data_IF_856101906754
#
_entry.id   IF_856101906754
#
_cell.length_a   1.000
_cell.length_b   1.000
_cell.length_c   1.000
_cell.angle_alpha   90.00
_cell.angle_beta   90.00
_cell.angle_gamma   90.00
#
_symmetry.space_group_name_H-M   'P 1'
#
loop_
_entity.id
_entity.type
_entity.pdbx_description
1 polymer ?
#
# COMPACT_ATOMS: atom_id res chain seq x y z
N UNK A 1 26.86 -58.33 -15.27
CA UNK A 1 27.13 -57.38 -14.67
C UNK A 1 27.64 -56.39 -15.51
N UNK A 2 27.31 -55.67 -15.96
CA UNK A 2 27.58 -53.95 -16.41
C UNK A 2 28.14 -53.07 -15.71
N UNK A 3 29.74 -52.85 -15.15
CA UNK A 3 30.10 -51.84 -14.95
C UNK A 3 30.16 -50.81 -15.58
N UNK A 4 29.20 -49.91 -15.07
CA UNK A 4 29.46 -48.43 -15.52
C UNK A 4 30.27 -47.81 -15.03
N UNK A 5 30.82 -47.15 -16.41
CA UNK A 5 32.14 -46.36 -15.75
C UNK A 5 31.90 -45.00 -15.15
N UNK A 6 32.41 -44.97 -14.07
CA UNK A 6 32.26 -44.03 -13.08
C UNK A 6 32.71 -42.53 -13.89
N UNK A 7 33.64 -42.82 -14.40
CA UNK A 7 34.11 -41.39 -15.36
C UNK A 7 32.92 -40.81 -16.11
N UNK A 8 32.31 -41.72 -16.66
CA UNK A 8 31.12 -41.04 -17.97
C UNK A 8 29.74 -40.35 -16.81
N UNK A 9 29.94 -40.62 -15.76
CA UNK A 9 28.69 -40.06 -14.57
C UNK A 9 29.20 -38.85 -14.38
N UNK A 10 30.68 -38.97 -14.07
CA UNK A 10 31.63 -37.66 -13.55
C UNK A 10 31.36 -36.06 -14.72
N UNK A 11 31.55 -37.07 -15.92
CA UNK A 11 31.73 -36.07 -17.30
C UNK A 11 30.07 -35.70 -17.63
N UNK A 12 29.28 -36.31 -17.20
CA UNK A 12 27.57 -35.49 -17.34
C UNK A 12 27.45 -34.65 -16.21
N UNK A 13 28.02 -34.96 -15.05
CA UNK A 13 27.40 -33.71 -13.91
C UNK A 13 28.49 -32.83 -14.07
N UNK A 14 29.99 -32.63 -14.80
CA UNK A 14 30.20 -30.93 -15.16
C UNK A 14 29.68 -30.47 -15.99
N UNK A 15 29.42 -31.02 -17.11
CA UNK A 15 28.37 -30.63 -18.49
C UNK A 15 26.84 -30.21 -18.00
N UNK A 16 26.37 -30.48 -17.02
CA UNK A 16 25.13 -30.08 -16.66
C UNK A 16 25.36 -28.80 -15.84
N UNK A 17 26.51 -28.54 -15.02
CA UNK A 17 26.93 -27.50 -13.84
C UNK A 17 27.15 -26.10 -15.14
N UNK A 18 28.15 -26.24 -15.97
CA UNK A 18 28.27 -25.61 -16.97
C UNK A 18 26.98 -24.96 -17.91
N UNK A 19 26.11 -25.88 -17.78
CA UNK A 19 24.68 -25.10 -18.55
C UNK A 19 23.89 -24.77 -17.73
N UNK A 20 24.15 -24.62 -16.51
CA UNK A 20 23.13 -23.84 -15.74
C UNK A 20 23.90 -22.49 -15.16
N UNK A 21 24.85 -21.86 -16.23
CA UNK A 21 26.10 -20.68 -16.05
C UNK A 21 25.29 -19.41 -17.28
N UNK A 22 24.44 -19.99 -18.16
CA UNK A 22 24.07 -19.34 -19.05
C UNK A 22 22.32 -19.02 -19.59
N UNK A 23 21.64 -18.68 -18.65
CA UNK A 23 20.76 -18.03 -18.41
C UNK A 23 20.60 -16.94 -17.40
N UNK A 24 21.88 -16.36 -17.66
CA UNK A 24 21.32 -14.87 -16.89
C UNK A 24 21.03 -14.15 -18.14
N UNK A 25 19.55 -13.29 -18.14
CA UNK A 25 19.17 -12.20 -18.80
C UNK A 25 20.14 -11.55 -19.13
N UNK A 26 20.79 -11.12 -20.12
CA UNK A 26 21.13 -10.43 -21.25
C UNK A 26 21.10 -8.89 -20.65
N UNK A 27 20.82 -8.39 -19.31
CA UNK A 27 20.19 -6.90 -18.83
C UNK A 27 21.68 -5.73 -19.91
N UNK A 28 21.01 -5.17 -20.98
CA UNK A 28 22.23 -4.88 -21.68
C UNK A 28 22.68 -2.96 -20.92
N UNK A 29 23.20 -3.08 -19.80
CA UNK A 29 24.02 -2.10 -19.54
C UNK A 29 25.18 -1.40 -20.24
N UNK A 30 25.25 -0.63 -21.64
CA UNK A 30 25.58 -0.37 -21.54
C UNK A 30 24.74 1.36 -22.72
N UNK A 31 25.68 2.43 -21.94
CA UNK A 31 25.01 3.68 -22.87
C UNK A 31 24.64 4.55 -21.92
N UNK A 32 24.99 5.80 -20.99
CA UNK A 32 25.06 6.80 -21.29
C UNK A 32 24.89 7.72 -20.52
N UNK A 33 26.06 8.24 -20.00
CA UNK A 33 26.17 9.56 -19.35
C UNK A 33 25.19 10.72 -19.89
N UNK A 34 24.41 11.07 -19.49
CA UNK A 34 23.11 12.08 -20.53
C UNK A 34 21.90 12.25 -19.76
N UNK A 35 21.78 13.15 -19.31
CA UNK A 35 20.68 13.47 -18.66
C UNK A 35 19.55 13.06 -17.81
N UNK A 36 19.30 13.21 -16.50
CA UNK A 36 18.11 12.42 -15.79
C UNK A 36 17.13 13.01 -16.27
N UNK A 37 15.85 12.39 -17.09
CA UNK A 37 14.63 12.78 -18.00
C UNK A 37 14.88 14.03 -17.37
N UNK A 38 14.83 15.49 -18.10
CA UNK A 38 14.29 16.63 -17.24
C UNK A 38 13.15 16.72 -17.04
N UNK A 39 12.37 16.48 -15.78
CA UNK A 39 11.33 16.48 -15.48
C UNK A 39 11.09 17.03 -14.30
N UNK A 40 10.08 17.64 -14.25
CA UNK A 40 9.83 18.83 -13.01
C UNK A 40 8.99 17.71 -11.94
N UNK A 41 8.69 17.98 -11.03
CA UNK A 41 8.24 17.23 -9.79
C UNK A 41 7.23 16.82 -10.06
N UNK A 42 5.82 17.26 -11.05
CA UNK A 42 4.86 16.57 -11.41
C UNK A 42 5.02 15.23 -12.39
N UNK A 43 5.75 15.34 -13.45
CA UNK A 43 5.72 14.35 -13.98
C UNK A 43 6.54 13.47 -12.95
N UNK A 44 7.16 13.10 -12.29
CA UNK A 44 7.63 12.04 -11.49
C UNK A 44 6.48 11.53 -10.71
N UNK A 45 5.79 12.52 -9.92
CA UNK A 45 4.83 12.15 -9.55
C UNK A 45 3.66 11.29 -9.94
N UNK A 46 3.29 12.06 -11.23
CA UNK A 46 2.45 11.24 -12.14
C UNK A 46 3.01 9.72 -12.58
N UNK A 47 4.01 9.61 -13.08
CA UNK A 47 4.67 8.50 -12.94
C UNK A 47 5.02 7.37 -12.08
N UNK A 48 5.12 8.08 -11.06
CA UNK A 48 4.64 7.24 -9.28
C UNK A 48 3.37 6.46 -9.43
N UNK A 49 2.64 7.40 -9.56
CA UNK A 49 1.09 6.87 -9.48
C UNK A 49 0.71 5.82 -10.74
N UNK A 50 1.23 5.62 -11.76
CA UNK A 50 0.70 4.86 -13.26
C UNK A 50 1.58 3.92 -13.09
N UNK A 51 2.90 3.76 -12.07
CA UNK A 51 3.37 2.86 -11.76
C UNK A 51 2.81 1.27 -11.13
N UNK A 52 2.11 2.67 -9.64
CA UNK A 52 1.61 1.96 -8.65
C UNK A 52 0.28 1.16 -8.37
N UNK A 53 0.15 1.72 -9.79
CA UNK A 53 -1.85 1.45 -9.89
C UNK A 53 -1.64 -0.31 -10.72
N UNK A 54 0.00 -0.10 -10.90
CA UNK A 54 -0.07 -1.47 -12.07
C UNK A 54 0.77 -2.47 -10.93
N UNK A 55 1.09 -2.09 -9.70
CA UNK A 55 1.79 -2.94 -8.60
C UNK A 55 3.09 -2.99 -8.62
N UNK A 56 4.00 -1.91 -9.68
CA UNK A 56 5.05 -1.82 -9.59
C UNK A 56 5.67 -1.31 -8.07
N UNK A 57 5.64 -1.77 -6.82
CA UNK A 57 5.79 -0.33 -5.97
C UNK A 57 7.31 -0.08 -6.04
N UNK A 58 8.21 -0.56 -6.27
CA UNK A 58 9.97 -0.55 -6.06
C UNK A 58 10.22 0.32 -7.03
N UNK A 59 9.60 0.34 -8.35
CA UNK A 59 9.94 1.37 -9.43
C UNK A 59 9.10 2.92 -9.15
N UNK A 60 8.08 2.66 -8.38
CA UNK A 60 6.92 3.57 -7.80
C UNK A 60 7.80 4.56 -7.00
N UNK A 61 8.65 3.68 -6.08
CA UNK A 61 9.28 4.04 -4.71
C UNK A 61 10.38 5.28 -5.96
N UNK A 62 10.98 4.45 -6.41
CA UNK A 62 12.13 5.40 -7.25
C UNK A 62 11.95 6.43 -7.98
N UNK A 63 10.76 7.07 -8.47
CA UNK A 63 9.91 8.30 -9.25
C UNK A 63 9.14 9.23 -8.13
N UNK A 64 8.74 8.79 -7.11
CA UNK A 64 8.37 9.61 -6.10
C UNK A 64 9.57 9.92 -4.77
N UNK A 65 10.41 9.52 -5.13
CA UNK A 65 12.17 9.82 -4.45
C UNK A 65 12.44 10.62 -5.92
N UNK A 66 12.68 9.93 -7.08
CA UNK A 66 13.11 11.24 -8.09
C UNK A 66 11.69 13.06 -8.16
N UNK A 67 10.72 13.13 -7.68
CA UNK A 67 9.76 14.05 -7.71
C UNK A 67 10.53 14.53 -6.76
N UNK A 68 10.87 14.03 -5.33
CA UNK A 68 11.48 15.11 -4.05
C UNK A 68 12.86 15.90 -4.44
N UNK A 69 13.87 15.40 -5.15
CA UNK A 69 14.95 15.56 -5.68
C UNK A 69 14.56 17.48 -6.89
N UNK A 70 13.12 17.50 -7.35
CA UNK A 70 12.77 18.13 -8.40
C UNK A 70 12.49 19.75 -8.03
N UNK A 71 12.63 20.07 -6.73
CA UNK A 71 12.48 21.61 -5.93
C UNK A 71 10.46 21.52 -5.78
N UNK A 72 9.89 20.20 -5.52
CA UNK A 72 8.50 20.40 -5.55
C UNK A 72 7.92 21.67 -4.23
N UNK A 73 7.04 21.89 -4.69
CA UNK A 73 5.76 22.64 -4.04
C UNK A 73 5.37 21.99 -3.01
N UNK A 74 5.44 22.70 -1.94
CA UNK A 74 4.77 21.91 -0.85
C UNK A 74 3.67 20.68 -0.84
N UNK A 75 2.56 21.20 -1.50
CA UNK A 75 1.63 20.07 -2.08
C UNK A 75 2.69 18.81 -2.79
N UNK A 76 2.84 19.20 -3.69
CA UNK A 76 3.80 18.25 -4.59
C UNK A 76 4.59 16.85 -3.33
N UNK A 77 5.30 18.11 -2.81
CA UNK A 77 6.61 17.04 -1.56
C UNK A 77 5.62 16.18 -0.76
N UNK A 78 4.28 16.80 -0.02
CA UNK A 78 3.14 15.93 0.15
C UNK A 78 2.52 15.01 -0.54
N UNK A 79 2.69 14.92 -1.98
CA UNK A 79 1.86 13.80 -2.73
C UNK A 79 2.98 12.80 -3.33
N UNK A 80 3.95 13.28 -3.06
CA UNK A 80 4.90 12.51 -2.90
C UNK A 80 5.39 11.61 -2.20
N UNK A 81 5.14 12.09 -0.99
CA UNK A 81 5.25 11.09 0.70
C UNK A 81 4.38 10.44 0.67
N UNK A 82 3.29 10.66 0.37
CA UNK A 82 1.87 10.48 0.54
C UNK A 82 1.96 8.82 -0.84
N UNK A 83 2.69 9.05 -1.51
CA UNK A 83 2.95 7.92 -2.60
C UNK A 83 4.10 7.03 -2.12
N UNK A 84 4.61 7.74 -1.61
CA UNK A 84 6.02 6.58 -0.75
C UNK A 84 5.16 6.04 0.08
N UNK A 85 4.37 6.24 1.17
CA UNK A 85 3.44 5.87 2.40
C UNK A 85 2.81 4.42 1.87
N UNK A 86 2.00 4.78 0.50
CA UNK A 86 1.32 3.32 0.18
C UNK A 86 2.43 2.54 -1.00
N UNK A 87 3.20 3.33 -1.59
CA UNK A 87 4.09 2.17 -2.44
C UNK A 87 5.17 1.11 -1.29
N UNK A 88 5.53 1.68 -0.20
CA UNK A 88 6.30 1.13 0.86
C UNK A 88 5.57 -0.20 1.43
N UNK A 89 3.73 0.50 1.69
CA UNK A 89 2.73 -0.23 2.65
C UNK A 89 2.55 -1.35 1.97
N UNK A 90 2.16 -1.29 0.31
CA UNK A 90 1.87 -2.24 -0.38
C UNK A 90 2.84 -3.46 -0.34
N UNK A 91 4.53 -3.24 -0.48
CA UNK A 91 5.71 -3.57 -1.08
C UNK A 91 6.18 -4.60 0.90
N UNK A 92 6.03 -3.78 1.59
CA UNK A 92 6.92 -4.19 2.76
C UNK A 92 5.71 -4.19 4.02
N UNK A 93 4.57 -3.63 4.00
CA UNK A 93 3.31 -3.78 5.01
C UNK A 93 3.12 -2.44 5.71
N UNK A 94 2.16 -1.96 5.59
CA UNK A 94 1.49 -0.62 6.05
C UNK A 94 2.54 0.11 6.83
N UNK A 95 3.24 -0.29 8.17
CA UNK A 95 3.85 0.70 8.77
C UNK A 95 5.14 0.94 8.64
N UNK A 96 5.74 0.65 7.15
CA UNK A 96 7.31 0.68 6.18
C UNK A 96 6.33 2.03 5.84
N UNK A 97 5.04 2.31 5.48
CA UNK A 97 4.35 3.79 5.05
C UNK A 97 4.54 5.02 6.02
N UNK A 98 4.59 4.38 7.58
CA UNK A 98 3.71 5.58 8.84
C UNK A 98 4.24 7.02 8.38
N UNK A 99 6.05 7.08 8.41
CA UNK A 99 6.42 8.15 8.68
C UNK A 99 6.25 8.98 7.25
N UNK A 100 6.06 8.56 6.32
CA UNK A 100 5.51 9.17 4.73
C UNK A 100 4.08 9.53 5.05
N UNK A 101 3.54 8.76 5.38
CA UNK A 101 2.37 9.60 5.75
C UNK A 101 1.34 10.81 7.01
N UNK A 102 2.67 10.23 7.97
CA UNK A 102 2.72 11.66 8.79
C UNK A 102 2.88 12.90 8.46
N UNK A 103 4.09 12.41 7.13
CA UNK A 103 4.33 14.11 6.68
C UNK A 103 3.63 14.69 5.87
N UNK A 104 2.25 13.75 4.91
CA UNK A 104 1.20 14.26 4.53
C UNK A 104 -0.17 14.37 4.60
N UNK A 105 -0.22 13.88 5.85
CA UNK A 105 -1.68 13.89 6.34
C UNK A 105 -2.40 15.32 6.21
N UNK A 106 -1.91 16.42 6.15
CA UNK A 106 -2.12 17.50 6.19
C UNK A 106 -2.93 17.83 4.87
N UNK A 107 -2.08 17.51 3.96
CA UNK A 107 -2.84 17.80 2.83
C UNK A 107 -3.78 17.02 2.14
N UNK A 108 -3.65 15.73 2.70
CA UNK A 108 -4.85 14.52 1.78
C UNK A 108 -5.30 13.68 2.75
N UNK A 109 -6.75 13.35 2.44
CA UNK A 109 -7.46 12.69 3.43
C UNK A 109 -6.73 10.53 3.22
N UNK A 110 -6.34 10.74 2.17
CA UNK A 110 -5.50 9.11 1.22
C UNK A 110 -4.06 8.71 2.44
N UNK A 111 -3.38 10.30 2.87
CA UNK A 111 -2.22 9.82 3.81
C UNK A 111 -2.68 9.97 5.22
N UNK A 112 -3.92 10.48 5.15
CA UNK A 112 -4.81 9.89 7.02
C UNK A 112 -5.42 8.64 7.18
N UNK A 113 -5.84 8.52 5.97
CA UNK A 113 -6.34 6.61 5.76
C UNK A 113 -5.33 5.47 6.23
N UNK A 114 -4.34 5.86 5.44
CA UNK A 114 -2.86 5.20 5.60
C UNK A 114 -2.24 5.36 6.99
N UNK A 115 -2.58 6.42 7.35
CA UNK A 115 -1.72 6.29 8.87
C UNK A 115 -2.76 5.81 9.95
N UNK A 116 -4.04 5.93 10.21
CA UNK A 116 -5.36 5.08 10.54
C UNK A 116 -4.67 3.62 10.79
N UNK A 117 -4.37 3.40 9.27
CA UNK A 117 -4.23 1.82 8.95
C UNK A 117 -3.03 1.61 10.01
N UNK A 118 -1.80 2.26 10.01
CA UNK A 118 -0.94 2.28 10.67
C UNK A 118 -1.05 1.78 12.21
N UNK A 119 -1.98 2.99 12.91
CA UNK A 119 -2.16 2.38 14.23
C UNK A 119 -3.51 1.42 14.12
N UNK A 120 -4.03 0.68 13.34
CA UNK A 120 -4.82 0.16 13.50
C UNK A 120 -4.29 -1.21 13.38
N UNK A 121 -2.71 -1.38 12.72
CA UNK A 121 -2.59 -2.70 12.52
C UNK A 121 -1.35 -2.52 14.13
N UNK A 122 -1.18 -2.17 14.64
CA UNK A 122 -0.48 -1.76 15.68
C UNK A 122 -1.39 -2.84 16.97
N UNK A 123 -2.76 -2.68 17.16
CA UNK A 123 -3.36 -3.87 17.63
C UNK A 123 -3.32 -3.36 19.37
N UNK A 124 -3.43 -2.21 19.76
CA UNK A 124 -3.15 -1.36 20.88
C UNK A 124 -4.79 -0.29 20.67
N UNK A 125 -5.23 -0.40 22.41
CA UNK A 125 -6.25 0.50 22.31
C UNK A 125 -5.82 2.26 22.37
N UNK A 126 -5.13 2.46 22.64
CA UNK A 126 -4.67 3.82 22.30
C UNK A 126 -4.42 4.63 20.63
N UNK A 127 -3.82 3.32 20.22
CA UNK A 127 -3.50 3.52 19.17
C UNK A 127 -4.75 3.48 18.11
N UNK A 128 -5.64 2.95 18.56
CA UNK A 128 -7.39 2.99 18.14
C UNK A 128 -8.14 4.28 18.01
N UNK A 129 -7.88 5.11 19.37
CA UNK A 129 -8.43 6.36 19.01
C UNK A 129 -7.50 7.09 18.43
N UNK A 130 -6.58 7.26 18.54
CA UNK A 130 -5.47 7.87 17.33
C UNK A 130 -6.24 7.41 16.02
N UNK A 131 -6.55 6.05 15.15
CA UNK A 131 -7.15 6.24 14.26
C UNK A 131 -8.47 6.64 14.07
N UNK A 132 -8.96 6.46 15.55
CA UNK A 132 -10.45 7.07 15.11
C UNK A 132 -10.19 9.05 15.26
N UNK A 133 -9.92 9.29 16.02
CA UNK A 133 -9.41 10.90 15.38
C UNK A 133 -9.29 11.21 14.24
N UNK A 134 -8.02 10.62 13.21
CA UNK A 134 -8.16 10.99 12.30
C UNK A 134 -8.87 10.57 11.21
N UNK A 135 -9.24 9.59 11.38
CA UNK A 135 -10.77 9.18 10.53
C UNK A 135 -11.59 10.17 10.32
N UNK A 136 -12.21 10.44 11.77
CA UNK A 136 -13.25 11.78 11.75
C UNK A 136 -12.99 13.32 11.73
N UNK A 137 -11.87 13.55 11.63
CA UNK A 137 -11.13 15.14 10.48
C UNK A 137 -11.02 14.53 9.12
N UNK A 138 -11.35 13.05 8.38
CA UNK A 138 -11.56 12.99 7.40
C UNK A 138 -12.93 13.24 6.66
N UNK A 139 -13.87 13.34 8.04
CA UNK A 139 -15.38 13.15 7.47
C UNK A 139 -16.30 12.02 8.29
N UNK A 140 -15.39 11.23 8.68
CA UNK A 140 -15.97 9.72 8.58
C UNK A 140 -16.52 9.38 10.24
N UNK A 141 -16.94 10.70 10.94
CA UNK A 141 -17.74 10.87 12.23
C UNK A 141 -19.34 10.63 11.85
N UNK A 142 -19.68 10.35 10.40
CA UNK A 142 -21.15 10.60 9.85
C UNK A 142 -20.80 9.61 8.72
N UNK A 143 -21.67 8.45 9.11
CA UNK A 143 -22.16 7.70 8.18
C UNK A 143 -22.58 8.01 6.40
N UNK A 144 -23.15 9.54 6.46
CA UNK A 144 -23.28 9.98 5.30
C UNK A 144 -21.94 10.62 4.40
N UNK A 145 -20.84 10.44 5.09
CA UNK A 145 -19.96 11.06 4.62
C UNK A 145 -18.71 10.00 3.55
N UNK A 146 -18.69 10.20 1.93
CA UNK A 146 -18.07 9.33 1.04
C UNK A 146 -16.53 9.80 0.82
N UNK A 147 -15.73 8.39 1.64
CA UNK A 147 -14.23 8.52 1.10
C UNK A 147 -13.72 8.72 -0.40
N UNK A 148 -13.43 9.32 -0.86
CA UNK A 148 -12.92 9.64 -2.26
C UNK A 148 -11.22 9.71 -2.11
N UNK A 149 -10.43 8.69 -2.40
CA UNK A 149 -9.26 8.84 -2.25
C UNK A 149 -9.02 9.66 -3.51
N UNK A 150 -7.94 10.35 -3.68
CA UNK A 150 -7.68 11.25 -5.07
C UNK A 150 -6.49 10.56 -6.12
N UNK A 151 -5.79 9.17 -5.45
CA UNK A 151 -5.60 8.18 -6.15
C UNK A 151 -5.95 7.06 -5.79
N UNK A 152 -6.28 5.96 -7.04
CA UNK A 152 -6.31 4.56 -6.64
C UNK A 152 -5.70 3.57 -5.59
N UNK A 153 -5.51 4.14 -4.69
CA UNK A 153 -4.50 3.26 -3.22
C UNK A 153 -5.04 1.96 -2.84
N UNK A 154 -6.41 1.68 -3.53
CA UNK A 154 -7.12 0.02 -2.60
C UNK A 154 -7.77 0.19 -2.21
N UNK A 155 -8.38 1.39 -1.43
CA UNK A 155 -9.17 1.84 0.13
C UNK A 155 -10.40 2.23 -0.47
N UNK A 156 -11.67 1.06 -0.66
CA UNK A 156 -13.11 1.53 -0.90
C UNK A 156 -13.53 2.83 0.26
N UNK A 157 -14.52 3.15 -0.40
CA UNK A 157 -15.35 4.18 0.77
C UNK A 157 -15.95 2.84 1.80
N UNK A 158 -16.57 1.91 1.25
CA UNK A 158 -16.92 0.83 2.32
C UNK A 158 -15.80 0.17 3.17
N UNK A 159 -14.86 -0.03 2.55
CA UNK A 159 -13.34 -0.21 3.70
C UNK A 159 -13.03 0.73 4.22
N UNK A 160 -12.99 2.19 4.51
CA UNK A 160 -12.93 3.07 4.77
C UNK A 160 -14.04 2.87 6.19
N UNK A 161 -15.36 2.93 6.03
CA UNK A 161 -16.72 2.64 7.04
C UNK A 161 -15.85 1.42 7.48
N UNK A 162 -15.63 0.37 7.07
CA UNK A 162 -15.61 -0.56 7.86
C UNK A 162 -14.65 -0.62 8.47
N UNK A 163 -13.38 0.00 8.18
CA UNK A 163 -12.14 0.67 9.43
C UNK A 163 -12.74 0.78 10.65
N UNK A 164 -13.34 2.95 10.53
CA UNK A 164 -13.85 3.08 11.25
C UNK A 164 -14.97 2.83 12.02
N UNK A 165 -15.66 1.45 11.93
CA UNK A 165 -16.79 1.01 12.53
C UNK A 165 -15.85 -0.44 13.57
N UNK A 166 -14.62 -1.08 13.21
CA UNK A 166 -13.81 -1.99 13.57
C UNK A 166 -13.57 -1.15 14.75
N UNK A 167 -12.80 -0.07 14.50
CA UNK A 167 -11.91 0.81 15.99
C UNK A 167 -13.50 1.19 17.04
N UNK A 168 -14.36 1.73 16.45
CA UNK A 168 -15.66 1.59 17.25
C UNK A 168 -15.87 0.93 18.19
N UNK A 169 -15.87 -0.48 17.60
CA UNK A 169 -16.09 -1.66 18.01
C UNK A 169 -15.10 -1.63 19.01
N UNK A 170 -13.53 -2.03 18.91
CA UNK A 170 -12.69 -2.33 20.25
C UNK A 170 -12.70 -1.22 21.04
N UNK A 171 -13.04 0.20 20.83
CA UNK A 171 -13.24 1.22 21.67
C UNK A 171 -14.50 1.05 22.73
N UNK A 172 -15.14 0.11 22.47
CA UNK A 172 -16.69 0.36 22.43
C UNK A 172 -17.68 0.84 22.34
N UNK A 173 -17.73 1.79 21.35
CA UNK A 173 -18.63 2.16 20.88
C UNK A 173 -19.44 1.70 20.10
N UNK A 174 -20.33 0.69 20.30
CA UNK A 174 -21.04 -0.64 19.78
C UNK A 174 -22.31 0.41 18.42
N UNK A 175 -22.90 1.43 19.00
CA UNK A 175 -23.67 1.89 18.25
C UNK A 175 -23.08 2.90 17.05
N UNK A 176 -21.94 3.72 17.25
CA UNK A 176 -21.26 3.91 15.91
C UNK A 176 -20.96 2.74 15.35
N UNK A 177 -20.39 1.80 15.85
CA UNK A 177 -19.64 0.15 15.09
C UNK A 177 -20.76 0.24 14.31
N UNK A 178 -21.82 -0.60 14.57
CA UNK A 178 -22.92 -0.75 14.02
C UNK A 178 -23.10 0.00 12.76
N UNK A 179 -24.00 1.06 13.16
CA UNK A 179 -23.81 2.04 11.85
C UNK A 179 -22.77 1.96 10.67
N UNK A 180 -21.28 2.59 11.11
CA UNK A 180 -20.55 2.11 9.79
C UNK A 180 -20.01 0.97 8.96
N UNK A 181 -20.07 0.13 10.22
CA UNK A 181 -20.41 -1.54 9.48
C UNK A 181 -21.50 -2.00 8.70
N UNK A 182 -22.54 -1.32 8.56
CA UNK A 182 -23.76 -1.57 7.79
C UNK A 182 -24.08 -0.56 6.64
N UNK A 183 -23.64 0.33 6.84
CA UNK A 183 -23.13 1.58 5.93
C UNK A 183 -21.96 0.79 4.61
N UNK A 184 -20.75 0.63 5.67
CA UNK A 184 -20.07 -0.62 4.67
C UNK A 184 -20.05 -1.55 3.74
N UNK A 185 -21.68 -2.71 4.54
CA UNK A 185 -22.15 -3.53 3.92
C UNK A 185 -22.69 -3.13 2.55
N UNK A 186 -23.84 -1.90 2.56
CA UNK A 186 -24.85 -1.42 1.79
C UNK A 186 -23.88 -1.18 0.59
N UNK A 187 -22.73 -0.31 0.68
CA UNK A 187 -22.31 -0.04 -0.56
C UNK A 187 -21.13 -0.50 -1.09
N UNK A 188 -21.28 -1.47 -0.43
CA UNK A 188 -19.99 -2.72 -0.91
C UNK A 188 -20.07 -3.16 -2.42
N UNK A 189 -19.90 -2.68 -3.71
CA UNK A 189 -19.81 -2.73 -5.34
C UNK A 189 -18.79 -4.28 -4.98
N UNK A 190 -17.98 -5.02 -4.68
CA UNK A 190 -17.28 -5.76 -4.32
C UNK A 190 -17.77 -7.04 -3.44
N UNK A 191 -17.70 -8.21 -3.77
CA UNK A 191 -17.88 -8.85 -2.77
C UNK A 191 -16.60 -9.49 -2.43
N UNK A 192 -16.58 -8.79 -1.18
CA UNK A 192 -15.35 -8.49 -0.31
C UNK A 192 -15.81 -9.39 1.20
N UNK A 193 -15.53 -10.91 0.92
CA UNK A 193 -15.29 -11.61 1.76
C UNK A 193 -15.17 -11.08 3.01
N UNK A 194 -13.49 -10.12 2.61
CA UNK A 194 -13.20 -9.55 4.34
C UNK A 194 -14.22 -8.51 4.93
N UNK A 195 -14.74 -7.78 4.38
CA UNK A 195 -15.83 -7.07 5.08
C UNK A 195 -16.80 -7.95 5.60
N UNK A 196 -17.28 -8.84 4.91
CA UNK A 196 -18.54 -9.60 4.83
C UNK A 196 -17.76 -10.49 6.33
N UNK A 197 -16.98 -10.85 6.57
CA UNK A 197 -16.35 -12.07 7.69
C UNK A 197 -16.44 -11.06 8.80
N UNK A 198 -15.62 -9.91 8.99
CA UNK A 198 -15.65 -9.08 10.01
C UNK A 198 -17.50 -8.75 10.36
N UNK A 199 -18.67 -8.20 9.32
CA UNK A 199 -19.30 -8.07 9.56
C UNK A 199 -20.11 -8.83 10.23
N UNK A 200 -19.78 -10.60 9.82
CA UNK A 200 -20.63 -12.17 10.71
C UNK A 200 -19.58 -11.81 12.10
N UNK A 201 -18.22 -11.70 11.91
CA UNK A 201 -18.17 -12.20 13.78
C UNK A 201 -17.98 -10.69 14.36
N UNK A 202 -18.85 -9.89 13.54
CA UNK A 202 -19.17 -8.74 14.78
C UNK A 202 -20.78 -8.78 15.47
N UNK A 203 -21.61 -8.77 14.40
CA UNK A 203 -23.23 -9.37 14.37
C UNK A 203 -23.50 -10.14 15.19
N UNK A 204 -22.62 -11.34 15.32
CA UNK A 204 -22.80 -12.35 16.24
C UNK A 204 -22.88 -12.19 17.57
N UNK A 205 -21.97 -10.88 17.89
CA UNK A 205 -21.72 -10.60 19.18
C UNK A 205 -22.10 -8.96 19.45
N UNK A 206 -22.44 -8.36 18.72
CA UNK A 206 -23.78 -6.73 18.78
C UNK A 206 -24.74 -7.48 18.88
#
# INVERSE_FOLDING_TARGET
>A
MKRHNISSILQALVFLALALALTGCEGGRLGSGGLTPIGNAEEYITAGWEKFDKGQYSTSINDFNSALEREPSAKQRAEAQMGLGWSYGRRDGIQSGQAYFEASQDYFADAKMGLAGCYFSNANREDYFRAIDILERIGLSSVDYCFKPLHNIGVSNAEAHALIGILYYYTGNEASAQAHLEEAKTNDDRISTAVDQIYTQLSDIL
#
